data_IF_380269972231
#
_entry.id   IF_380269972231
#
_cell.length_a   1.000
_cell.length_b   1.000
_cell.length_c   1.000
_cell.angle_alpha   90.00
_cell.angle_beta   90.00
_cell.angle_gamma   90.00
#
_symmetry.space_group_name_H-M   'P 1'
#
loop_
_entity.id
_entity.type
_entity.pdbx_description
1 polymer ?
#
# COMPACT_ATOMS: atom_id res chain seq x y z
N UNK A 1 -0.80 17.42 11.63
CA UNK A 1 -1.65 17.51 11.79
C UNK A 1 -2.61 16.73 11.74
N UNK A 2 -3.63 16.36 12.86
CA UNK A 2 -4.31 15.39 12.70
C UNK A 2 -5.82 15.82 11.70
N UNK A 3 -6.97 15.09 11.00
CA UNK A 3 -7.75 15.55 10.79
C UNK A 3 -9.19 14.41 10.84
N UNK A 4 -10.62 15.21 11.13
CA UNK A 4 -11.57 14.33 11.96
C UNK A 4 -12.33 14.19 10.58
N UNK A 5 -12.63 12.37 10.40
CA UNK A 5 -13.45 13.04 9.20
C UNK A 5 -14.48 12.16 9.63
N UNK A 6 -16.27 12.40 9.26
CA UNK A 6 -17.28 12.22 9.89
C UNK A 6 -17.79 11.55 8.44
N UNK A 7 -18.02 9.65 8.47
CA UNK A 7 -18.65 9.35 7.93
C UNK A 7 -20.13 8.74 7.71
N UNK A 8 -21.21 9.41 6.81
CA UNK A 8 -22.65 9.52 7.01
C UNK A 8 -22.69 8.68 6.31
N UNK A 9 -24.54 8.21 6.48
CA UNK A 9 -25.38 7.20 5.64
C UNK A 9 -24.21 6.04 5.05
N UNK A 10 -24.29 5.19 6.36
CA UNK A 10 -23.57 4.05 6.01
C UNK A 10 -24.46 2.88 5.93
N UNK A 11 -24.81 2.16 5.21
CA UNK A 11 -26.08 1.26 5.28
C UNK A 11 -25.69 0.17 6.46
N UNK A 12 -26.83 -0.12 7.23
CA UNK A 12 -26.44 -0.74 8.36
C UNK A 12 -25.95 -2.31 8.18
N UNK A 13 -26.06 -2.70 6.94
CA UNK A 13 -25.42 -4.43 6.70
C UNK A 13 -23.80 -3.78 6.81
N UNK A 14 -23.54 -2.97 5.95
CA UNK A 14 -22.19 -2.14 6.01
C UNK A 14 -21.71 -2.12 6.92
N UNK A 15 -22.20 -1.49 8.05
CA UNK A 15 -21.83 -0.66 9.63
C UNK A 15 -21.32 -2.19 10.43
N UNK A 16 -22.48 -3.35 10.20
CA UNK A 16 -22.39 -4.62 10.62
C UNK A 16 -21.27 -5.46 10.08
N UNK A 17 -20.99 -5.20 9.19
CA UNK A 17 -19.64 -6.39 8.79
C UNK A 17 -18.38 -5.51 9.30
N UNK A 18 -18.33 -4.09 9.46
CA UNK A 18 -17.13 -3.72 9.89
C UNK A 18 -16.93 -4.01 11.21
N UNK A 19 -18.22 -3.62 11.99
CA UNK A 19 -17.93 -3.77 13.34
C UNK A 19 -17.39 -5.35 13.20
N UNK A 20 -17.98 -6.30 12.76
CA UNK A 20 -17.11 -7.39 12.80
C UNK A 20 -15.91 -7.75 12.48
N UNK A 21 -15.66 -7.33 11.52
CA UNK A 21 -13.97 -7.04 10.93
C UNK A 21 -13.05 -6.34 12.57
N UNK A 22 -13.86 -5.27 12.93
CA UNK A 22 -12.60 -4.38 14.04
C UNK A 22 -12.80 -4.87 15.01
N UNK A 23 -13.72 -6.25 15.59
CA UNK A 23 -14.00 -6.61 17.09
C UNK A 23 -12.73 -8.19 16.68
N UNK A 24 -12.80 -8.73 15.49
CA UNK A 24 -11.92 -9.74 14.99
C UNK A 24 -10.07 -9.11 15.21
N UNK A 25 -9.76 -7.78 14.90
CA UNK A 25 -8.99 -6.98 14.76
C UNK A 25 -8.91 -6.47 16.24
N UNK A 26 -9.33 -7.02 17.20
CA UNK A 26 -9.72 -6.71 18.47
C UNK A 26 -9.77 -4.86 18.71
N UNK A 27 -10.49 -3.72 17.91
CA UNK A 27 -10.15 -2.26 17.72
C UNK A 27 -11.35 -1.68 17.88
N UNK A 28 -11.74 -0.53 17.89
CA UNK A 28 -13.14 -0.04 17.83
C UNK A 28 -13.52 0.25 16.24
N UNK A 29 -14.40 0.90 15.81
CA UNK A 29 -14.82 0.36 14.54
C UNK A 29 -14.54 2.27 13.67
N UNK A 30 -14.56 3.07 14.63
CA UNK A 30 -13.11 4.29 14.07
C UNK A 30 -11.73 3.96 13.60
N UNK A 31 -11.43 3.26 14.93
CA UNK A 31 -9.89 2.88 14.42
C UNK A 31 -9.56 2.10 13.20
N UNK A 32 -10.41 1.25 13.54
CA UNK A 32 -10.51 0.08 12.50
C UNK A 32 -10.28 1.17 10.83
N UNK A 33 -11.72 1.81 10.54
CA UNK A 33 -12.09 2.81 9.88
C UNK A 33 -10.83 3.84 9.50
N UNK A 34 -9.79 3.88 10.55
CA UNK A 34 -8.84 5.24 10.09
C UNK A 34 -7.69 4.09 9.47
N UNK A 35 -7.28 2.78 9.96
CA UNK A 35 -6.46 1.88 9.33
C UNK A 35 -6.81 1.95 8.63
N UNK A 36 -7.67 1.11 7.86
CA UNK A 36 -8.40 1.46 6.03
C UNK A 36 -8.26 2.03 5.89
N UNK A 37 -8.09 3.53 6.53
CA UNK A 37 -7.55 4.49 5.04
C UNK A 37 -6.88 4.91 5.17
N UNK A 38 -5.73 4.73 6.21
CA UNK A 38 -3.87 4.89 6.08
C UNK A 38 -3.72 3.67 5.25
N UNK A 39 -4.54 1.89 4.81
CA UNK A 39 -3.61 1.05 4.05
C UNK A 39 -4.20 1.40 3.00
N UNK A 40 -5.22 2.03 2.86
CA UNK A 40 -5.77 2.46 1.19
C UNK A 40 -5.35 3.23 0.67
N UNK A 41 -4.36 4.26 1.44
CA UNK A 41 -3.16 5.14 1.07
C UNK A 41 -1.82 5.07 0.46
N UNK A 42 -1.90 4.02 1.64
CA UNK A 42 0.20 3.52 1.73
C UNK A 42 0.07 3.02 0.40
N UNK A 43 -0.60 2.54 -1.06
CA UNK A 43 -0.26 2.28 -1.72
C UNK A 43 -0.38 3.19 -3.09
N UNK A 44 0.21 3.75 -3.87
CA UNK A 44 -0.49 4.11 -5.17
C UNK A 44 -1.38 3.32 -6.12
N UNK A 45 -2.59 3.98 -6.50
CA UNK A 45 -3.09 2.78 -7.20
C UNK A 45 -2.87 2.87 -8.26
N UNK A 46 -3.06 1.95 -9.24
CA UNK A 46 -2.79 0.55 -10.46
C UNK A 46 -2.52 2.21 -11.44
N UNK A 47 -3.42 3.35 -11.43
CA UNK A 47 -3.65 4.46 -12.43
C UNK A 47 -2.52 5.36 -11.99
N UNK A 48 -2.27 5.44 -10.96
CA UNK A 48 -1.80 6.55 -10.77
C UNK A 48 -0.38 6.18 -10.79
N UNK A 49 0.19 4.55 -10.46
CA UNK A 49 1.31 3.76 -11.35
C UNK A 49 1.05 3.82 -12.39
N UNK A 50 0.59 3.63 -13.22
CA UNK A 50 0.95 3.70 -14.66
C UNK A 50 1.15 4.73 -15.35
N UNK A 51 0.52 6.24 -14.73
CA UNK A 51 0.49 7.58 -14.83
C UNK A 51 1.88 8.00 -14.70
N UNK A 52 2.88 7.50 -13.56
CA UNK A 52 4.33 7.69 -12.85
C UNK A 52 4.83 6.96 -14.01
N UNK A 53 5.01 5.74 -14.61
CA UNK A 53 5.69 4.87 -15.39
C UNK A 53 5.64 5.60 -16.49
N UNK A 54 4.57 6.43 -17.19
CA UNK A 54 4.61 7.01 -18.47
C UNK A 54 5.53 8.24 -18.57
N UNK A 55 5.87 9.31 -16.94
CA UNK A 55 6.34 10.01 -17.12
C UNK A 55 7.87 10.08 -17.34
N UNK A 56 8.39 8.56 -16.61
CA UNK A 56 9.57 8.33 -16.80
C UNK A 56 9.94 7.45 -18.53
N UNK A 57 9.66 7.57 -19.15
CA UNK A 57 9.52 7.19 -20.62
C UNK A 57 10.67 7.16 -21.19
N UNK A 58 12.34 7.18 -20.76
CA UNK A 58 12.86 6.69 -21.59
C UNK A 58 13.44 5.15 -21.88
N UNK A 59 13.92 5.09 -22.78
CA UNK A 59 14.12 3.37 -23.34
C UNK A 59 14.71 2.89 -21.95
N UNK A 60 14.16 2.31 -21.42
CA UNK A 60 14.64 0.80 -20.71
C UNK A 60 15.04 -0.12 -21.17
N UNK A 61 16.20 -0.33 -21.02
CA UNK A 61 17.13 -1.53 -21.42
C UNK A 61 17.21 -2.37 -20.31
N UNK A 62 17.31 -3.84 -20.78
CA UNK A 62 17.39 -5.26 -20.19
C UNK A 62 18.54 -4.90 -19.48
N UNK A 63 19.10 -4.00 -19.19
CA UNK A 63 20.77 -3.98 -18.02
C UNK A 63 19.62 -2.84 -16.57
N UNK A 64 18.89 -2.09 -17.11
CA UNK A 64 17.96 -1.02 -16.39
C UNK A 64 17.55 -2.18 -15.47
N UNK A 65 16.89 -3.11 -15.77
CA UNK A 65 16.14 -4.24 -15.38
C UNK A 65 16.94 -5.00 -14.32
N UNK A 66 18.21 -5.56 -14.87
CA UNK A 66 18.74 -6.42 -14.22
C UNK A 66 19.42 -5.49 -12.51
N UNK A 67 20.00 -4.64 -12.93
CA UNK A 67 20.73 -3.60 -12.22
C UNK A 67 19.40 -3.31 -10.98
N UNK A 68 18.51 -3.15 -11.37
CA UNK A 68 17.73 -2.73 -10.03
C UNK A 68 16.97 -3.94 -9.60
N UNK A 69 17.13 -5.04 -10.41
CA UNK A 69 16.64 -6.46 -9.08
C UNK A 69 17.88 -6.51 -8.75
N UNK A 70 19.17 -6.71 -9.28
CA UNK A 70 20.23 -6.75 -8.18
C UNK A 70 20.40 -5.81 -6.96
N UNK A 71 20.24 -4.43 -7.05
CA UNK A 71 19.68 -3.72 -6.18
C UNK A 71 18.76 -4.14 -4.83
N UNK A 72 18.09 -4.35 -5.27
CA UNK A 72 17.17 -4.88 -4.78
C UNK A 72 17.00 -6.21 -3.77
N UNK A 73 18.27 -7.54 -4.91
CA UNK A 73 18.32 -8.59 -3.84
C UNK A 73 18.83 -8.24 -2.87
N UNK A 74 20.21 -7.75 -3.18
CA UNK A 74 21.77 -7.35 -2.17
C UNK A 74 22.42 -8.79 -2.49
N UNK A 75 23.53 -8.49 -1.97
CA UNK A 75 24.65 -9.58 -2.42
C UNK A 75 23.95 -11.10 -1.97
N UNK A 76 24.57 -11.99 -2.75
CA UNK A 76 24.58 -12.87 -2.75
C UNK A 76 25.48 -13.37 -1.23
N UNK A 77 24.87 -13.99 -0.14
CA UNK A 77 25.13 -14.87 0.84
C UNK A 77 27.00 -15.51 0.70
N UNK A 78 27.09 -16.11 -0.44
CA UNK A 78 28.41 -16.73 -0.61
C UNK A 78 29.37 -15.44 -0.93
N UNK A 79 28.87 -14.25 -1.27
CA UNK A 79 30.09 -13.22 -1.71
C UNK A 79 30.70 -12.56 -0.44
N UNK A 80 30.14 -12.76 0.50
CA UNK A 80 31.21 -12.64 2.01
C UNK A 80 32.21 -13.64 2.20
N UNK A 81 32.25 -14.49 1.45
CA UNK A 81 33.49 -15.86 1.73
C UNK A 81 34.43 -15.75 0.94
N UNK A 82 34.81 -14.67 0.06
CA UNK A 82 36.06 -14.36 -0.82
C UNK A 82 36.60 -13.21 -0.17
#
# INVERSE_FOLDING_TARGET
>A
MSKTVQVREIPEETYRKLAQRAAEAKVTVPDYLRRLAERDVARPTVAEWVERTRRRGGPVRQSDVIEALDELRGPWPDDARR
#
